data_IF_954588555818
#
_entry.id   IF_954588555818
#
_cell.length_a   1.000
_cell.length_b   1.000
_cell.length_c   1.000
_cell.angle_alpha   90.00
_cell.angle_beta   90.00
_cell.angle_gamma   90.00
#
_symmetry.space_group_name_H-M   'P 1'
#
loop_
_entity.id
_entity.type
_entity.pdbx_description
1 polymer ?
#
# COMPACT_ATOMS: atom_id res chain seq x y z
N UNK A 1 -15.42 -3.26 -23.94
CA UNK A 1 -13.65 -3.02 -23.67
C UNK A 1 -13.62 -1.70 -23.92
N UNK A 2 -12.48 -0.86 -23.18
CA UNK A 2 -12.28 0.68 -23.40
C UNK A 2 -11.23 0.83 -24.04
N UNK A 3 -11.11 2.01 -24.65
CA UNK A 3 -10.13 2.55 -25.61
C UNK A 3 -9.08 3.82 -24.82
N UNK A 4 -9.94 4.02 -23.43
CA UNK A 4 -8.78 4.44 -22.64
C UNK A 4 -7.71 3.69 -21.61
N UNK A 5 -6.48 4.54 -21.45
CA UNK A 5 -5.90 3.77 -20.79
C UNK A 5 -6.57 3.19 -19.28
N UNK A 6 -6.38 2.06 -18.33
CA UNK A 6 -6.70 1.75 -17.50
C UNK A 6 -4.98 1.03 -16.35
N UNK A 7 -5.83 1.84 -15.26
CA UNK A 7 -4.33 1.10 -14.61
C UNK A 7 -5.22 0.72 -12.85
N UNK A 8 -4.43 0.12 -12.33
CA UNK A 8 -5.06 -0.46 -10.90
C UNK A 8 -4.36 0.66 -10.18
N UNK A 9 -4.80 0.64 -8.87
CA UNK A 9 -4.36 1.34 -7.57
C UNK A 9 -2.93 0.71 -6.85
N UNK A 10 -3.41 -1.06 -7.11
CA UNK A 10 -2.39 -1.77 -6.85
C UNK A 10 -1.11 -1.43 -7.83
N UNK A 11 -1.89 -1.53 -9.07
CA UNK A 11 0.01 -1.65 -10.05
C UNK A 11 0.15 -0.17 -10.14
N UNK A 12 -0.57 0.67 -9.85
CA UNK A 12 0.30 2.45 -10.29
C UNK A 12 1.12 2.46 -8.31
N UNK A 13 0.72 2.02 -7.17
CA UNK A 13 1.79 1.66 -6.78
C UNK A 13 3.21 0.89 -6.13
N UNK A 14 3.03 -0.42 -7.02
CA UNK A 14 3.81 -1.08 -7.34
C UNK A 14 5.25 0.03 -8.41
N UNK A 15 4.43 0.36 -9.43
CA UNK A 15 5.33 0.88 -10.08
C UNK A 15 6.08 2.43 -9.54
N UNK A 16 4.66 3.09 -8.73
CA UNK A 16 5.71 3.94 -8.05
C UNK A 16 6.64 3.61 -7.02
N UNK A 17 6.10 2.73 -5.97
CA UNK A 17 7.33 1.98 -4.93
C UNK A 17 8.80 2.08 -5.75
N UNK A 18 8.84 1.13 -6.91
CA UNK A 18 10.03 0.45 -7.18
C UNK A 18 10.62 2.09 -8.04
N UNK A 19 9.96 2.45 -8.41
CA UNK A 19 10.87 4.02 -8.54
C UNK A 19 11.36 4.92 -8.06
N UNK A 20 11.17 5.00 -6.64
CA UNK A 20 10.91 6.07 -5.25
C UNK A 20 12.24 5.14 -4.78
N UNK A 21 12.19 3.61 -4.86
CA UNK A 21 12.83 3.51 -3.48
C UNK A 21 13.25 1.61 -3.91
N UNK A 22 12.62 1.18 -5.19
CA UNK A 22 13.47 0.31 -5.47
C UNK A 22 12.98 -1.27 -4.84
N UNK A 23 12.81 -1.16 -3.51
CA UNK A 23 11.71 -2.52 -2.72
C UNK A 23 10.82 -1.69 -1.71
N UNK A 24 9.78 -2.45 -1.67
CA UNK A 24 8.18 -2.15 -0.24
C UNK A 24 8.05 -3.45 -0.14
N UNK A 25 7.26 -3.06 1.41
CA UNK A 25 6.48 -3.72 1.67
C UNK A 25 4.83 -3.27 1.67
N UNK A 26 4.00 -4.74 1.44
CA UNK A 26 2.77 -4.41 1.41
C UNK A 26 1.74 -4.43 3.02
N UNK A 27 1.19 -3.61 3.06
CA UNK A 27 0.16 -3.63 4.44
C UNK A 27 -1.66 -3.51 4.07
N UNK A 28 -1.83 -4.87 3.86
CA UNK A 28 -3.28 -4.85 3.47
C UNK A 28 -4.41 -4.88 5.00
N UNK A 29 -5.76 -4.73 4.84
CA UNK A 29 -6.32 -5.16 5.60
C UNK A 29 -6.60 -6.81 6.14
N UNK A 30 -6.94 -7.38 5.59
CA UNK A 30 -7.04 -8.85 6.05
C UNK A 30 -6.36 -9.54 5.41
N UNK A 31 -6.02 -10.72 6.28
CA UNK A 31 -4.66 -12.05 5.86
C UNK A 31 -5.55 -12.76 4.66
N UNK A 32 -7.18 -12.56 4.12
CA UNK A 32 -7.62 -13.45 3.45
C UNK A 32 -7.10 -12.72 1.54
N UNK A 33 -6.68 -11.25 2.00
CA UNK A 33 -6.32 -10.82 0.47
C UNK A 33 -4.84 -10.98 0.22
N UNK A 34 -4.14 -11.57 0.92
CA UNK A 34 -2.58 -11.70 0.65
C UNK A 34 -2.26 -13.11 -0.25
N UNK A 35 -3.28 -13.37 -0.81
CA UNK A 35 -2.47 -14.58 -1.89
C UNK A 35 -2.80 -13.64 -2.69
N UNK A 36 -4.16 -12.57 -3.06
CA UNK A 36 -4.71 -12.05 -4.14
C UNK A 36 -3.62 -11.39 -4.37
N UNK A 37 -2.97 -10.11 -3.29
CA UNK A 37 -1.78 -9.12 -3.40
C UNK A 37 -0.68 -10.30 -3.84
N UNK A 38 -0.53 -11.00 -3.47
CA UNK A 38 1.36 -11.55 -3.64
C UNK A 38 1.03 -12.34 -5.26
N UNK A 39 -0.04 -12.80 -5.57
CA UNK A 39 -0.24 -13.01 -7.24
C UNK A 39 -0.45 -12.18 -7.73
N UNK A 40 -0.86 -10.82 -7.46
CA UNK A 40 -0.82 -9.67 -8.55
C UNK A 40 0.76 -8.76 -8.90
N UNK A 41 1.71 -9.23 -7.40
CA UNK A 41 2.52 -8.73 -7.61
C UNK A 41 3.85 -9.72 -8.55
N UNK A 42 2.92 -11.34 -8.40
CA UNK A 42 4.15 -12.13 -9.51
C UNK A 42 3.95 -11.90 -11.09
N UNK A 43 2.29 -11.73 -11.32
CA UNK A 43 1.29 -11.64 -12.56
C UNK A 43 1.97 -10.31 -12.93
N UNK A 44 2.64 -9.12 -12.32
CA UNK A 44 2.99 -8.43 -12.78
C UNK A 44 4.43 -7.55 -12.71
N UNK A 45 5.48 -9.29 -11.92
CA UNK A 45 6.58 -8.81 -12.38
C UNK A 45 7.61 -8.06 -11.00
N UNK A 46 6.85 -8.16 -9.91
CA UNK A 46 7.33 -7.60 -9.16
C UNK A 46 7.79 -7.70 -7.91
N UNK A 47 8.01 -9.50 -8.17
CA UNK A 47 8.13 -10.35 -6.62
C UNK A 47 9.56 -9.96 -6.43
N UNK A 48 10.72 -9.94 -7.23
CA UNK A 48 12.06 -9.62 -6.66
C UNK A 48 12.24 -8.38 -6.07
N UNK A 49 10.88 -7.47 -5.61
CA UNK A 49 11.12 -6.38 -5.45
C UNK A 49 10.09 -5.84 -4.55
N UNK A 50 9.10 -6.98 -3.98
CA UNK A 50 7.95 -7.06 -3.23
C UNK A 50 8.34 -8.15 -1.41
N UNK A 51 9.05 -7.23 -0.62
CA UNK A 51 9.69 -7.83 0.36
C UNK A 51 8.80 -8.41 1.07
N UNK A 52 7.59 -7.94 1.47
CA UNK A 52 6.06 -9.07 2.39
C UNK A 52 5.10 -8.42 1.92
N UNK A 53 3.87 -9.22 1.62
CA UNK A 53 2.88 -8.98 2.18
C UNK A 53 2.37 -9.12 3.57
N UNK A 54 1.69 -8.08 4.08
CA UNK A 54 1.26 -8.42 5.32
C UNK A 54 0.26 -7.66 5.38
N UNK A 55 -0.80 -8.05 6.91
CA UNK A 55 -2.49 -7.64 6.87
C UNK A 55 -2.30 -7.47 8.36
N UNK A 56 -2.69 -6.39 8.38
CA UNK A 56 -3.00 -5.54 9.75
C UNK A 56 -4.08 -6.12 10.60
N UNK A 57 -5.17 -7.14 10.31
CA UNK A 57 -6.31 -7.62 10.45
C UNK A 57 -7.38 -6.40 10.97
N UNK A 58 -7.31 -4.97 10.13
CA UNK A 58 -8.16 -4.18 10.43
C UNK A 58 -9.20 -4.89 9.38
N UNK A 59 -10.88 -4.70 9.35
CA UNK A 59 -11.31 -4.93 8.47
C UNK A 59 -11.73 -3.88 7.67
N UNK A 60 -12.04 -4.14 6.43
CA UNK A 60 -12.05 -2.52 5.91
C UNK A 60 -12.82 -1.64 6.22
N UNK A 61 -14.10 -2.23 6.47
CA UNK A 61 -15.18 -1.06 7.32
C UNK A 61 -14.85 -0.15 8.70
N UNK A 62 -13.88 -0.81 8.97
CA UNK A 62 -13.36 0.19 10.09
C UNK A 62 -12.45 1.18 10.31
N UNK A 63 -11.79 0.86 9.20
CA UNK A 63 -11.27 2.48 8.05
C UNK A 63 -11.93 3.73 8.10
N UNK A 64 -13.44 3.22 8.58
CA UNK A 64 -14.31 4.61 7.87
C UNK A 64 -15.22 4.70 9.47
N UNK A 65 -15.13 3.53 10.05
CA UNK A 65 -16.31 3.61 11.44
C UNK A 65 -14.86 4.16 12.69
N UNK A 66 -13.64 3.42 12.40
CA UNK A 66 -13.05 3.63 13.69
C UNK A 66 -11.68 4.05 12.92
N UNK A 67 -11.35 4.87 12.54
CA UNK A 67 -10.55 5.14 11.96
C UNK A 67 -9.49 5.64 12.84
N UNK A 68 -9.61 6.30 13.92
CA UNK A 68 -8.35 6.24 14.89
C UNK A 68 -8.29 4.73 15.56
N UNK A 69 -9.13 3.75 16.03
CA UNK A 69 -8.76 2.73 16.48
C UNK A 69 -7.68 1.99 15.11
N UNK A 70 -8.20 2.06 13.76
CA UNK A 70 -7.61 1.71 12.97
C UNK A 70 -6.23 1.48 12.47
N UNK A 71 -5.85 3.11 13.08
CA UNK A 71 -4.65 4.09 12.60
C UNK A 71 -3.91 3.42 13.24
N UNK A 72 -3.89 3.28 15.04
CA UNK A 72 -3.39 2.71 15.98
C UNK A 72 -2.88 1.43 15.67
N UNK A 73 -3.97 0.32 15.20
CA UNK A 73 -3.21 -1.08 14.82
C UNK A 73 -2.45 -0.80 13.82
N UNK A 74 -2.59 -0.05 13.13
CA UNK A 74 -1.94 0.19 11.60
C UNK A 74 -0.48 0.32 11.39
N UNK A 75 -0.47 1.22 12.73
CA UNK A 75 0.53 2.62 13.14
C UNK A 75 1.69 1.34 13.57
N UNK A 76 1.20 0.32 14.34
CA UNK A 76 1.68 -1.10 15.01
C UNK A 76 2.76 -1.52 14.13
N UNK A 77 2.04 -2.28 13.03
CA UNK A 77 2.69 -2.55 11.99
C UNK A 77 3.63 -2.31 11.34
N UNK A 78 3.43 -0.65 11.11
CA UNK A 78 4.70 -0.21 10.28
C UNK A 78 5.68 0.10 11.29
N UNK A 79 5.65 0.67 12.49
CA UNK A 79 6.66 0.28 13.10
C UNK A 79 7.51 -1.29 13.51
N UNK A 80 6.55 -2.25 13.51
CA UNK A 80 7.55 -3.10 13.15
C UNK A 80 8.71 -3.59 12.02
N UNK A 81 7.51 -2.98 10.68
CA UNK A 81 8.00 -3.10 9.57
C UNK A 81 9.70 -1.93 9.26
N UNK A 82 9.20 -0.93 10.43
CA UNK A 82 10.61 0.05 10.61
C UNK A 82 11.52 -0.17 11.22
N UNK A 83 11.84 -1.34 12.54
CA UNK A 83 12.56 -1.78 12.68
C UNK A 83 13.34 -3.07 12.13
N UNK A 84 12.96 -3.25 10.97
CA UNK A 84 13.41 -3.84 10.46
C UNK A 84 14.67 -3.58 8.85
N UNK A 85 14.11 -2.05 8.84
CA UNK A 85 14.70 -1.99 7.70
C UNK A 85 14.68 -0.21 8.33
N UNK A 86 15.73 0.93 7.72
CA UNK A 86 15.60 2.23 8.29
C UNK A 86 15.08 2.71 6.80
N UNK A 87 13.90 3.87 7.43
CA UNK A 87 12.75 4.44 6.46
C UNK A 87 12.42 3.37 4.81
N UNK A 88 11.93 2.32 5.00
CA UNK A 88 11.33 1.16 4.45
C UNK A 88 9.79 1.83 3.37
N UNK A 89 9.90 1.29 2.08
CA UNK A 89 8.94 1.78 1.75
C UNK A 89 7.35 0.90 1.96
N UNK A 90 6.38 1.59 2.24
CA UNK A 90 5.57 0.55 2.47
C UNK A 90 3.76 1.24 1.53
N UNK A 91 3.53 0.13 0.75
CA UNK A 91 2.21 0.59 0.15
C UNK A 91 0.94 0.18 1.26
N UNK A 92 -0.01 0.62 0.91
CA UNK A 92 -1.17 0.61 2.11
C UNK A 92 -1.94 -0.25 0.77
N UNK A 93 -2.47 -1.23 1.54
CA UNK A 93 -2.93 -2.86 0.36
C UNK A 93 -4.41 -2.68 0.15
N UNK A 94 -5.22 -1.14 0.76
CA UNK A 94 -6.78 -1.03 0.58
C UNK A 94 -7.22 0.33 0.11
N UNK A 95 -7.86 0.68 -0.30
CA UNK A 95 -8.39 2.00 -0.97
C UNK A 95 -8.59 2.83 0.45
N UNK A 96 -9.18 2.35 1.43
CA UNK A 96 -9.86 2.86 2.50
C UNK A 96 -8.93 3.38 3.55
N UNK A 97 -7.37 3.19 3.50
CA UNK A 97 -6.36 3.54 4.14
C UNK A 97 -6.28 4.90 3.41
N UNK A 98 -6.23 5.29 2.22
CA UNK A 98 -5.97 6.69 2.37
C UNK A 98 -6.71 7.76 2.87
N UNK A 99 -7.93 7.44 4.05
CA UNK A 99 -8.48 8.28 5.01
C UNK A 99 -7.73 8.50 5.66
N UNK A 100 -6.49 7.61 6.29
CA UNK A 100 -5.89 7.58 7.25
C UNK A 100 -4.58 7.74 6.80
N UNK A 101 -4.10 7.85 5.71
CA UNK A 101 -2.61 7.95 5.28
C UNK A 101 -1.68 9.14 5.80
N UNK A 102 -2.67 10.72 6.07
CA UNK A 102 -1.43 11.64 6.51
C UNK A 102 -1.47 11.24 8.09
N UNK A 103 -1.96 10.82 8.74
CA UNK A 103 -1.86 10.48 9.95
C UNK A 103 -0.89 9.56 10.39
N UNK A 104 -1.04 8.35 10.05
CA UNK A 104 0.26 7.93 9.78
C UNK A 104 1.57 7.63 9.11
N UNK A 105 1.74 8.74 8.44
CA UNK A 105 2.88 9.53 7.14
C UNK A 105 3.80 10.68 8.57
N UNK A 106 2.66 10.94 9.55
CA UNK A 106 2.74 11.93 10.23
C UNK A 106 3.67 11.36 11.37
N UNK A 107 3.25 10.61 11.72
CA UNK A 107 4.55 9.18 12.54
C UNK A 107 5.00 8.35 12.95
N UNK A 108 5.37 8.18 10.87
CA UNK A 108 6.48 7.26 10.97
C UNK A 108 7.48 7.75 9.70
N UNK A 109 8.71 7.46 10.00
CA UNK A 109 9.72 7.85 8.63
C UNK A 109 9.96 7.05 7.93
N UNK A 110 8.79 5.96 7.76
CA UNK A 110 8.54 5.08 6.51
C UNK A 110 7.67 5.84 5.37
N UNK A 111 8.33 5.54 4.16
CA UNK A 111 7.51 6.02 2.64
C UNK A 111 6.39 5.74 2.77
N UNK A 112 5.46 5.94 3.08
CA UNK A 112 3.86 5.49 2.77
C UNK A 112 3.34 5.59 1.70
N UNK A 113 3.13 4.83 0.70
CA UNK A 113 2.61 4.88 -0.85
C UNK A 113 1.07 4.71 -0.44
N UNK A 114 0.27 5.73 -0.77
CA UNK A 114 -1.51 5.79 -0.74
C UNK A 114 -1.35 4.97 -2.91
N UNK A 115 -2.19 4.40 -2.72
CA UNK A 115 -2.21 3.26 -3.87
C UNK A 115 -3.66 4.77 -4.72
N UNK A 116 -4.14 5.16 -4.12
CA UNK A 116 -5.15 5.70 -5.12
C UNK A 116 -4.56 7.11 -5.52
N UNK A 117 -3.43 7.72 -4.48
CA UNK A 117 -2.62 9.21 -5.17
C UNK A 117 -1.93 8.70 -6.02
N UNK A 118 -1.21 7.61 -6.27
CA UNK A 118 -0.35 6.66 -7.11
C UNK A 118 -1.39 6.50 -8.18
N UNK A 119 -2.41 5.83 -8.58
CA UNK A 119 -2.92 5.93 -9.47
C UNK A 119 -3.25 7.42 -9.92
N UNK A 120 -3.60 8.30 -9.39
CA UNK A 120 -4.21 9.36 -9.75
C UNK A 120 -2.83 10.38 -10.54
N UNK A 121 -2.18 10.12 -9.97
CA UNK A 121 -0.37 10.89 -10.65
C UNK A 121 0.23 10.06 -11.33
N UNK A 122 0.51 8.72 -11.92
CA UNK A 122 0.51 8.42 -12.88
C UNK A 122 -0.34 8.39 -13.94
N UNK A 123 -1.94 8.26 -13.77
CA UNK A 123 -2.78 8.61 -14.74
C UNK A 123 -2.40 9.45 -15.99
N UNK A 124 -2.04 10.88 -15.78
CA UNK A 124 -1.84 11.60 -16.76
C UNK A 124 -0.78 11.68 -17.71
N UNK A 125 0.20 10.56 -17.16
CA UNK A 125 1.22 10.36 -18.03
C UNK A 125 1.27 9.07 -19.26
N UNK A 126 0.00 8.26 -19.36
CA UNK A 126 -0.54 7.28 -19.83
C UNK A 126 -1.75 7.81 -20.95
N UNK A 127 -1.97 9.37 -20.78
CA UNK A 127 -3.03 9.84 -21.64
C UNK A 127 -2.60 10.12 -23.21
#
# INVERSE_FOLDING_TARGET
MTRKPVIGIGQAAFHLAALRSGTFHILTTLAVSIPVIQENVEQQGFSDICIAVLASGVPVLDLEHDPEGSAAVISGHIADIEATAAAPTIILGCAGMTNIHERLQARHDAVLIDPIMAAARLMPALL
#
